data_IF_718983875999
#
_entry.id   IF_718983875999
#
_cell.length_a   1.000
_cell.length_b   1.000
_cell.length_c   1.000
_cell.angle_alpha   90.00
_cell.angle_beta   90.00
_cell.angle_gamma   90.00
#
_symmetry.space_group_name_H-M   'P 1'
#
loop_
_entity.id
_entity.type
_entity.pdbx_description
1 polymer ?
#
# COMPACT_ATOMS: atom_id res chain seq x y z
N UNK A 1 -13.04 25.15 24.45
CA UNK A 1 -12.28 23.98 23.99
C UNK A 1 -12.64 23.35 22.68
N UNK A 2 -12.40 23.50 21.39
CA UNK A 2 -12.97 22.70 20.43
C UNK A 2 -12.87 21.14 20.32
N UNK A 3 -13.80 20.62 20.63
CA UNK A 3 -14.05 18.84 20.18
C UNK A 3 -13.00 18.79 19.44
N UNK A 4 -12.09 17.80 19.33
CA UNK A 4 -11.20 17.15 18.37
C UNK A 4 -12.19 15.92 18.01
N UNK A 5 -12.60 15.73 16.96
CA UNK A 5 -13.38 14.79 16.29
C UNK A 5 -12.75 13.29 17.40
N UNK A 6 -12.98 12.72 18.05
CA UNK A 6 -11.85 11.31 18.72
C UNK A 6 -12.57 10.16 17.44
N UNK A 7 -11.06 9.99 16.83
CA UNK A 7 -11.19 8.74 16.09
C UNK A 7 -11.56 7.86 16.01
N UNK A 8 -12.68 7.38 15.42
CA UNK A 8 -13.87 6.40 16.03
C UNK A 8 -13.20 5.17 15.43
N UNK A 9 -12.61 4.70 14.31
CA UNK A 9 -12.40 4.02 14.45
C UNK A 9 -10.25 4.02 13.15
N UNK A 10 -9.70 3.28 13.05
CA UNK A 10 -7.88 3.18 12.34
C UNK A 10 -7.87 1.71 11.10
N UNK A 11 -8.29 2.06 10.34
CA UNK A 11 -7.84 1.19 9.20
C UNK A 11 -6.46 1.17 8.61
N UNK A 12 -5.95 0.00 8.86
CA UNK A 12 -4.60 -0.18 8.28
C UNK A 12 -4.74 -0.90 6.71
N UNK A 13 -4.00 -0.86 5.90
CA UNK A 13 -4.36 -0.96 4.35
C UNK A 13 -3.05 -1.53 3.72
N UNK A 14 -2.49 -2.78 3.53
CA UNK A 14 -1.66 -3.45 3.55
C UNK A 14 -1.65 -3.85 1.63
N UNK A 15 -1.17 -3.26 0.70
CA UNK A 15 -0.74 -3.76 -0.42
C UNK A 15 0.72 -4.26 -0.65
N UNK A 16 0.02 -5.64 -1.29
CA UNK A 16 1.13 -6.59 -1.36
C UNK A 16 2.58 -6.16 -2.84
N UNK A 17 3.69 -5.81 -2.66
CA UNK A 17 4.52 -5.71 -4.02
C UNK A 17 4.42 -7.07 -4.54
N UNK A 18 3.65 -7.83 -5.02
CA UNK A 18 3.83 -8.51 -5.90
C UNK A 18 3.51 -8.06 -7.53
N UNK A 19 3.90 -8.93 -8.41
CA UNK A 19 3.08 -8.73 -9.65
C UNK A 19 1.87 -8.65 -9.51
N UNK A 20 0.97 -9.29 -8.44
CA UNK A 20 -0.40 -9.81 -8.41
C UNK A 20 -0.52 -9.14 -7.61
N UNK A 21 -0.14 -7.91 -7.03
CA UNK A 21 -0.01 -6.77 -5.96
C UNK A 21 -1.87 -6.93 -5.57
N UNK A 22 -2.62 -6.38 -6.15
CA UNK A 22 -4.01 -6.20 -6.44
C UNK A 22 -5.14 -7.61 -5.95
N UNK A 23 -4.67 -8.89 -6.12
CA UNK A 23 -5.17 -10.26 -5.21
C UNK A 23 -5.29 -10.00 -4.05
N UNK A 24 -3.99 -9.13 -3.21
CA UNK A 24 -3.40 -9.53 -1.94
C UNK A 24 -3.53 -8.24 -1.11
N UNK A 25 -4.16 -7.15 -1.43
CA UNK A 25 -4.98 -6.06 -0.40
C UNK A 25 -5.68 -6.50 0.52
N UNK A 26 -5.50 -6.09 1.82
CA UNK A 26 -5.42 -6.91 3.06
C UNK A 26 -6.06 -5.21 3.50
N UNK A 27 -7.37 -5.22 4.36
CA UNK A 27 -7.32 -3.50 5.26
C UNK A 27 -7.97 -4.80 6.56
N UNK A 28 -6.96 -4.11 7.76
CA UNK A 28 -7.38 -4.45 9.04
C UNK A 28 -8.06 -2.79 10.15
N UNK A 29 -9.03 -3.43 10.17
CA UNK A 29 -9.96 -2.41 11.17
C UNK A 29 -10.06 -2.46 12.68
N UNK A 30 -9.62 -1.72 13.40
CA UNK A 30 -8.91 -1.63 14.93
C UNK A 30 -10.26 -0.10 15.27
N UNK A 31 -10.45 -0.31 16.85
CA UNK A 31 -10.65 0.92 17.65
C UNK A 31 -9.72 1.87 18.41
N UNK A 32 -9.38 2.71 18.70
CA UNK A 32 -8.30 3.10 19.89
C UNK A 32 -8.49 2.71 21.14
N UNK A 33 -7.76 2.40 21.69
CA UNK A 33 -8.15 2.44 23.20
C UNK A 33 -7.35 3.00 24.34
N UNK A 34 -7.40 2.91 25.57
CA UNK A 34 -6.31 3.71 26.67
C UNK A 34 -5.11 2.39 26.08
N UNK A 35 -4.82 1.26 25.64
CA UNK A 35 -3.66 0.66 25.73
C UNK A 35 -2.76 0.33 24.35
N UNK A 36 -3.66 1.25 23.26
CA UNK A 36 -3.07 0.88 22.17
C UNK A 36 -4.38 1.05 21.13
N UNK A 37 -4.27 0.13 20.16
CA UNK A 37 -5.42 -0.47 18.72
C UNK A 37 -5.71 -1.79 19.42
N UNK A 38 -7.53 -2.31 19.61
CA UNK A 38 -8.19 -3.39 19.43
C UNK A 38 -8.58 -4.14 17.79
N UNK A 39 -8.14 -4.97 17.20
CA UNK A 39 -7.97 -4.97 15.97
C UNK A 39 -9.87 -5.75 16.08
N UNK A 40 -10.09 -5.27 15.37
CA UNK A 40 -12.14 -6.17 15.22
C UNK A 40 -11.86 -6.60 14.09
N UNK A 41 -11.31 -6.43 12.81
CA UNK A 41 -11.45 -7.67 11.47
C UNK A 41 -9.99 -6.95 10.62
N UNK A 42 -9.96 -7.95 10.14
CA UNK A 42 -9.24 -8.59 8.98
C UNK A 42 -9.37 -8.75 7.56
N UNK A 43 -9.87 -8.30 6.85
CA UNK A 43 -10.49 -8.92 5.30
C UNK A 43 -9.86 -8.49 3.89
N UNK A 44 -9.49 -9.07 3.22
CA UNK A 44 -9.25 -9.15 1.48
C UNK A 44 -10.18 -8.59 0.52
N UNK A 45 -10.18 -7.40 0.37
CA UNK A 45 -10.87 -6.43 -0.84
C UNK A 45 -11.48 -7.38 -2.16
N UNK A 46 -10.84 -8.19 -2.14
CA UNK A 46 -11.23 -9.35 -3.29
C UNK A 46 -12.63 -10.41 -3.21
N UNK A 47 -12.19 -10.77 -1.56
CA UNK A 47 -13.15 -11.84 -0.92
C UNK A 47 -14.32 -10.80 -0.45
N UNK A 48 -14.15 -9.46 -0.65
CA UNK A 48 -15.20 -8.77 0.28
C UNK A 48 -16.05 -8.37 -0.92
N UNK A 49 -15.36 -7.80 -2.38
CA UNK A 49 -16.34 -7.57 -3.37
C UNK A 49 -15.93 -8.40 -4.97
N UNK A 50 -15.91 -9.31 -4.61
CA UNK A 50 -15.86 -10.74 -5.48
C UNK A 50 -14.08 -10.65 -6.48
N UNK A 51 -14.76 -11.23 -7.53
CA UNK A 51 -12.81 -11.91 -8.12
C UNK A 51 -13.52 -10.24 -9.06
N UNK A 52 -12.87 -9.07 -8.76
CA UNK A 52 -12.74 -7.81 -9.14
C UNK A 52 -11.36 -7.57 -10.06
N UNK A 53 -11.20 -6.62 -11.38
CA UNK A 53 -9.90 -6.62 -11.40
C UNK A 53 -8.86 -5.69 -10.17
N UNK A 54 -7.56 -5.40 -10.76
CA UNK A 54 -6.96 -4.01 -9.80
C UNK A 54 -7.84 -2.83 -9.64
N UNK A 55 -7.67 -2.22 -10.67
CA UNK A 55 -8.14 -0.70 -11.28
C UNK A 55 -9.94 -1.06 -10.51
N UNK A 56 -10.82 -1.90 -10.69
CA UNK A 56 -11.94 -1.85 -9.80
C UNK A 56 -11.64 -2.35 -8.19
N UNK A 57 -10.79 -2.58 -8.17
CA UNK A 57 -10.03 -2.48 -6.52
C UNK A 57 -9.85 -1.66 -5.72
N UNK A 58 -8.92 -1.11 -6.06
CA UNK A 58 -8.44 0.45 -6.07
C UNK A 58 -9.71 1.81 -5.98
N UNK A 59 -10.75 1.88 -6.81
CA UNK A 59 -11.67 2.25 -7.35
C UNK A 59 -12.87 2.02 -5.91
N UNK A 60 -13.09 0.95 -5.68
CA UNK A 60 -13.70 0.40 -4.37
C UNK A 60 -12.99 0.76 -3.20
N UNK A 61 -12.12 0.56 -2.92
CA UNK A 61 -11.12 1.05 -1.99
C UNK A 61 -11.18 2.58 -1.99
N UNK A 62 -10.98 3.81 -2.95
CA UNK A 62 -11.37 5.41 -2.94
C UNK A 62 -12.38 5.46 -1.97
N UNK A 63 -13.56 4.71 -2.99
CA UNK A 63 -15.08 4.95 -2.36
C UNK A 63 -14.92 4.90 -0.86
N UNK A 64 -14.55 3.75 -0.77
CA UNK A 64 -14.17 3.27 0.60
C UNK A 64 -14.05 4.17 1.70
N UNK A 65 -12.77 4.88 1.51
CA UNK A 65 -12.27 5.48 1.91
C UNK A 65 -12.63 7.28 2.20
N UNK A 66 -12.88 7.39 1.17
CA UNK A 66 -13.79 8.92 0.43
C UNK A 66 -15.29 8.93 1.23
N UNK A 67 -15.81 7.82 1.46
CA UNK A 67 -17.12 7.95 2.30
C UNK A 67 -16.81 7.83 3.93
N UNK A 68 -16.12 7.47 4.24
CA UNK A 68 -15.88 7.26 5.81
C UNK A 68 -15.36 8.65 6.33
N UNK A 69 -16.31 9.04 7.53
CA UNK A 69 -15.71 9.76 8.17
C UNK A 69 -15.37 9.95 9.55
N UNK A 70 -14.82 10.62 10.71
CA UNK A 70 -14.15 10.28 11.84
C UNK A 70 -13.29 9.28 11.39
N UNK A 71 -12.57 8.83 11.12
CA UNK A 71 -12.02 7.71 10.97
C UNK A 71 -10.03 8.17 10.37
N UNK A 72 -9.06 7.36 10.39
CA UNK A 72 -8.14 7.50 9.97
C UNK A 72 -7.54 6.37 9.28
N UNK A 73 -6.97 6.38 7.96
CA UNK A 73 -6.29 5.29 7.27
C UNK A 73 -4.63 5.34 7.17
N UNK A 74 -4.00 4.39 7.85
CA UNK A 74 -2.57 4.11 7.23
C UNK A 74 -2.70 3.46 5.79
N UNK A 75 -1.80 3.29 4.91
CA UNK A 75 -1.45 2.92 3.52
C UNK A 75 -0.18 2.92 3.59
N UNK A 76 0.30 1.65 3.29
CA UNK A 76 1.68 0.51 3.27
C UNK A 76 1.57 0.81 1.54
N UNK A 77 1.55 1.30 0.90
CA UNK A 77 2.27 1.25 -1.22
C UNK A 77 3.92 0.93 -1.02
N UNK A 78 3.84 -0.25 -1.45
CA UNK A 78 5.17 -0.71 -2.22
C UNK A 78 5.44 -0.38 -3.06
N UNK A 79 6.78 0.74 -3.08
CA UNK A 79 7.53 1.42 -4.01
C UNK A 79 8.48 0.34 -4.31
N UNK A 80 8.38 0.48 -5.80
CA UNK A 80 9.71 -0.50 -6.84
C UNK A 80 10.67 0.49 -7.19
N UNK A 81 11.75 0.06 -7.50
CA UNK A 81 12.87 0.52 -8.35
C UNK A 81 12.16 0.59 -9.91
N UNK A 82 12.62 1.67 -10.19
CA UNK A 82 12.35 1.60 -11.77
C UNK A 82 12.85 0.66 -12.66
N UNK A 83 12.02 -0.02 -13.51
CA UNK A 83 12.38 -0.86 -14.56
C UNK A 83 13.82 -1.07 -14.82
N UNK A 84 14.54 0.10 -15.23
CA UNK A 84 15.67 0.31 -15.86
C UNK A 84 17.03 -0.07 -14.93
N UNK A 85 16.29 -0.49 -13.27
CA UNK A 85 17.18 -0.78 -12.64
C UNK A 85 17.21 -2.35 -12.10
N UNK A 86 16.16 -3.08 -12.30
CA UNK A 86 15.64 -4.31 -12.14
C UNK A 86 15.27 -4.83 -13.45
N UNK A 87 15.52 -4.83 -14.53
CA UNK A 87 15.34 -5.51 -15.59
C UNK A 87 16.68 -6.44 -16.28
N UNK A 88 16.37 -7.42 -14.79
CA UNK A 88 17.51 -8.38 -14.87
C UNK A 88 16.11 -9.89 -15.15
N UNK A 89 16.98 -10.80 -15.78
CA UNK A 89 16.62 -12.44 -15.79
C UNK A 89 15.97 -12.80 -14.70
N UNK A 90 17.19 -12.52 -13.77
CA UNK A 90 16.39 -13.20 -12.55
C UNK A 90 17.21 -12.22 -11.03
N UNK A 91 17.00 -12.97 -10.17
CA UNK A 91 17.35 -12.56 -8.77
C UNK A 91 18.86 -12.55 -8.40
N UNK A 92 19.67 -13.86 -8.92
CA UNK A 92 21.33 -13.47 -8.80
C UNK A 92 21.54 -12.59 -9.94
N UNK A 93 21.19 -12.46 -11.15
CA UNK A 93 21.60 -11.35 -12.46
C UNK A 93 21.79 -10.23 -12.33
N UNK A 94 20.16 -9.91 -11.08
CA UNK A 94 19.76 -8.69 -10.17
C UNK A 94 20.93 -8.39 -9.77
N UNK A 95 21.44 -8.88 -8.38
CA UNK A 95 22.27 -8.85 -7.40
C UNK A 95 23.75 -8.46 -8.28
N UNK A 96 23.88 -9.37 -9.01
CA UNK A 96 25.43 -9.27 -9.83
C UNK A 96 25.63 -8.05 -10.69
N UNK A 97 24.70 -7.76 -11.26
CA UNK A 97 25.03 -6.10 -11.94
C UNK A 97 24.07 -4.91 -11.12
N UNK A 98 23.56 -5.52 -10.33
CA UNK A 98 23.14 -4.08 -9.34
C UNK A 98 24.19 -3.35 -8.74
N UNK A 99 25.23 -3.94 -8.34
CA UNK A 99 26.43 -2.70 -7.45
C UNK A 99 27.02 -2.26 -9.38
N UNK A 100 26.48 -2.53 -10.24
CA UNK A 100 27.16 -1.63 -11.42
C UNK A 100 26.33 -0.46 -12.03
N UNK A 101 25.26 -1.07 -11.08
CA UNK A 101 24.14 -0.17 -11.78
C UNK A 101 24.11 1.49 -10.25
N UNK A 102 24.37 1.16 -9.34
CA UNK A 102 24.21 2.25 -8.13
C UNK A 102 25.59 2.80 -8.47
N UNK A 103 26.30 2.77 -8.94
CA UNK A 103 27.97 3.56 -9.25
C UNK A 103 27.63 4.37 -10.34
N UNK A 104 26.21 4.94 -10.82
CA UNK A 104 26.08 5.90 -12.24
C UNK A 104 25.45 7.32 -10.85
N UNK A 105 25.34 8.25 -11.40
CA UNK A 105 25.00 9.64 -10.79
C UNK A 105 23.82 9.75 -9.96
N UNK A 106 23.91 10.17 -8.71
CA UNK A 106 22.62 10.39 -7.87
C UNK A 106 21.37 11.07 -8.67
N UNK A 107 21.84 12.14 -9.62
CA UNK A 107 20.72 12.68 -10.40
C UNK A 107 19.81 11.53 -11.09
N UNK A 108 20.00 10.33 -11.39
CA UNK A 108 19.00 9.08 -11.26
C UNK A 108 17.90 9.33 -10.92
N UNK A 109 17.97 8.99 -9.25
CA UNK A 109 17.25 8.65 -7.97
C UNK A 109 16.35 9.38 -7.98
N UNK A 110 15.75 10.31 -8.92
CA UNK A 110 14.60 11.76 -8.95
C UNK A 110 12.94 10.96 -9.70
N UNK A 111 13.07 9.37 -9.98
CA UNK A 111 11.86 9.33 -11.32
C UNK A 111 10.86 8.49 -10.25
N UNK A 112 11.16 8.22 -8.97
CA UNK A 112 10.21 7.48 -7.73
C UNK A 112 9.45 8.04 -7.97
N UNK A 113 7.90 8.34 -8.66
CA UNK A 113 6.52 9.53 -8.81
C UNK A 113 5.81 8.44 -7.97
N UNK A 114 5.15 8.89 -6.75
CA UNK A 114 3.86 8.48 -6.45
C UNK A 114 2.70 8.87 -7.59
N UNK A 115 2.36 8.73 -8.71
CA UNK A 115 0.83 9.21 -9.32
C UNK A 115 -0.12 8.52 -8.66
N UNK A 116 -0.96 9.34 -8.09
CA UNK A 116 -2.54 9.00 -7.26
C UNK A 116 -3.61 9.16 -8.43
#
# INVERSE_FOLDING_TARGET
MQNSSSISSIYGIDFSGSQEAYKKIWICESIPTDKGLKVQKCWNIKKKYGNISLNSSLKKLTEFIASSQGVAFGLDFPFGLPKIIVDEPNWIAFIENFLNIIMIPVSFVKSVRIEL
#
